data_IF_795038796444
#
_entry.id   IF_795038796444
#
_cell.length_a   1.000
_cell.length_b   1.000
_cell.length_c   1.000
_cell.angle_alpha   90.00
_cell.angle_beta   90.00
_cell.angle_gamma   90.00
#
_symmetry.space_group_name_H-M   'P 1'
#
loop_
_entity.id
_entity.type
_entity.pdbx_description
1 polymer ?
#
# COMPACT_ATOMS: atom_id res chain seq x y z
N UNK A 1 -18.06 -7.58 -8.30
CA UNK A 1 -17.24 -7.11 -9.95
C UNK A 1 -16.42 -7.00 -10.22
N UNK A 2 -15.44 -7.45 -11.15
CA UNK A 2 -14.17 -6.79 -11.41
C UNK A 2 -13.80 -5.92 -12.09
N UNK A 3 -12.51 -5.31 -11.60
CA UNK A 3 -12.19 -3.86 -12.25
C UNK A 3 -12.29 -3.34 -13.67
N UNK A 4 -13.02 -2.63 -14.14
CA UNK A 4 -12.76 -1.97 -15.07
C UNK A 4 -12.23 -1.50 -15.62
N UNK A 5 -11.42 -1.84 -16.65
CA UNK A 5 -9.46 -1.59 -17.29
C UNK A 5 -10.02 -0.16 -18.05
N UNK A 6 -11.20 0.28 -18.02
CA UNK A 6 -11.22 1.66 -18.94
C UNK A 6 -11.07 2.90 -17.49
N UNK A 7 -11.16 2.95 -16.85
CA UNK A 7 -11.17 3.34 -15.67
C UNK A 7 -10.00 3.04 -14.29
N UNK A 8 -9.32 1.97 -14.28
CA UNK A 8 -8.32 1.33 -13.74
C UNK A 8 -7.24 0.86 -14.49
N UNK A 9 -6.32 1.36 -14.90
CA UNK A 9 -4.87 0.61 -15.82
C UNK A 9 -4.11 -0.21 -14.30
N UNK A 10 -4.79 -1.32 -14.39
CA UNK A 10 -3.88 -2.37 -13.04
C UNK A 10 -2.92 -3.04 -13.63
N UNK A 11 -2.30 -2.68 -15.25
CA UNK A 11 -1.08 -3.86 -15.58
C UNK A 11 -0.24 -3.84 -14.98
N UNK A 12 0.60 -2.76 -15.07
CA UNK A 12 2.10 -2.67 -13.96
C UNK A 12 1.61 -3.15 -12.54
N UNK A 13 0.69 -3.97 -11.94
CA UNK A 13 0.71 -4.58 -10.79
C UNK A 13 0.50 -5.50 -10.45
N UNK A 14 0.97 -6.67 -9.69
CA UNK A 14 0.80 -7.98 -9.36
C UNK A 14 -0.37 -7.54 -7.93
N UNK A 15 -1.49 -8.60 -7.80
CA UNK A 15 -2.36 -8.07 -6.48
C UNK A 15 -1.74 -9.81 -5.49
N UNK A 16 -1.83 -9.06 -4.42
CA UNK A 16 -1.56 -9.98 -3.22
C UNK A 16 -2.90 -9.98 -2.29
N UNK A 17 -3.87 -11.21 -1.56
CA UNK A 17 -4.31 -11.90 -1.83
C UNK A 17 -4.39 -12.28 0.00
N UNK A 18 -4.80 -12.07 1.11
CA UNK A 18 -4.73 -12.81 2.48
C UNK A 18 -5.49 -14.53 2.17
N UNK A 19 -4.97 -15.03 1.05
CA UNK A 19 -5.41 -16.27 1.04
C UNK A 19 -4.07 -17.10 0.42
N UNK A 20 -4.13 -18.58 1.66
CA UNK A 20 -3.00 -19.58 1.55
C UNK A 20 -3.38 -20.14 0.00
N UNK A 21 -2.39 -20.23 -0.35
CA UNK A 21 -2.00 -20.97 -1.73
C UNK A 21 0.08 -21.11 -2.05
N UNK A 22 0.24 -22.86 -2.26
CA UNK A 22 1.45 -23.08 -2.02
C UNK A 22 2.28 -22.51 -1.81
N UNK A 23 1.91 -23.08 -0.05
CA UNK A 23 3.04 -22.09 1.49
C UNK A 23 3.33 -20.89 1.04
N UNK A 24 2.63 -20.21 0.41
CA UNK A 24 2.51 -18.41 0.71
C UNK A 24 0.80 -18.08 0.36
N UNK A 25 0.88 -17.08 0.08
CA UNK A 25 -0.50 -16.19 -0.20
C UNK A 25 -0.77 -16.32 -2.06
N UNK A 26 -2.08 -15.99 -2.36
CA UNK A 26 -2.38 -16.22 -3.89
C UNK A 26 -1.65 -14.72 -4.34
N UNK A 27 -1.50 -14.09 -5.68
CA UNK A 27 -1.01 -13.90 -6.34
C UNK A 27 -2.07 -13.82 -7.62
N UNK A 28 -2.43 -12.81 -7.81
CA UNK A 28 -3.00 -12.65 -9.20
C UNK A 28 -1.95 -11.69 -10.32
N UNK A 29 -1.52 -12.00 -11.33
CA UNK A 29 -1.27 -11.80 -11.98
C UNK A 29 -1.59 -10.22 -12.97
N UNK A 30 -1.04 -9.16 -13.20
CA UNK A 30 -1.32 -7.94 -13.59
C UNK A 30 -2.28 -8.35 -14.98
N UNK A 31 -2.13 -8.45 -16.00
CA UNK A 31 -3.19 -8.80 -17.04
C UNK A 31 -4.74 -9.65 -16.83
N UNK A 32 -4.56 -10.72 -15.56
CA UNK A 32 -5.28 -11.25 -15.18
C UNK A 32 -6.57 -10.93 -14.20
N UNK A 33 -5.98 -9.62 -13.41
CA UNK A 33 -6.62 -8.36 -12.11
C UNK A 33 -7.78 -8.27 -12.76
N UNK A 34 -7.90 -7.47 -13.99
CA UNK A 34 -8.80 -7.00 -15.13
C UNK A 34 -10.25 -8.02 -15.09
N UNK A 35 -10.08 -9.27 -14.89
CA UNK A 35 -11.11 -10.54 -14.61
C UNK A 35 -11.05 -10.71 -13.33
N UNK A 36 -10.63 -10.30 -12.51
CA UNK A 36 -10.84 -10.88 -11.27
C UNK A 36 -11.68 -10.19 -10.27
N UNK A 37 -12.53 -10.69 -9.22
CA UNK A 37 -12.57 -10.35 -8.32
C UNK A 37 -13.35 -11.21 -7.61
N UNK A 38 -13.27 -10.92 -5.69
CA UNK A 38 -13.70 -12.11 -5.07
C UNK A 38 -14.18 -10.77 -3.03
N UNK A 39 -14.18 -11.47 -2.70
CA UNK A 39 -14.70 -10.61 -1.36
C UNK A 39 -13.61 -9.84 -0.99
N UNK A 40 -11.97 -10.08 -0.96
CA UNK A 40 -11.12 -9.21 -0.96
C UNK A 40 -10.96 -8.30 -1.52
N UNK A 41 -11.00 -8.38 -2.99
CA UNK A 41 -10.28 -7.55 -4.20
C UNK A 41 -12.23 -7.28 -4.96
N UNK A 42 -12.81 -6.02 -4.89
CA UNK A 42 -13.92 -6.11 -6.05
C UNK A 42 -14.01 -4.52 -6.81
N UNK A 43 -14.82 -4.09 -7.42
CA UNK A 43 -15.06 -3.22 -7.95
C UNK A 43 -16.36 -2.91 -7.41
N UNK A 44 -16.49 -1.44 -7.05
CA UNK A 44 -17.93 -0.95 -5.98
C UNK A 44 -18.24 0.35 -7.05
N UNK A 45 -19.70 -0.30 -7.99
CA UNK A 45 -20.20 0.84 -8.81
C UNK A 45 -20.91 1.84 -8.18
N UNK A 46 -21.23 2.23 -7.00
CA UNK A 46 -21.60 3.06 -6.31
C UNK A 46 -20.86 4.25 -6.29
N UNK A 47 -20.20 4.07 -5.78
CA UNK A 47 -18.71 5.23 -5.53
C UNK A 47 -17.77 5.37 -6.51
N UNK A 48 -17.52 4.23 -7.43
CA UNK A 48 -16.41 4.30 -8.59
C UNK A 48 -15.30 3.82 -7.79
N UNK A 49 -14.92 2.86 -7.26
CA UNK A 49 -14.22 2.76 -5.99
C UNK A 49 -13.45 1.11 -6.17
N UNK A 50 -11.82 0.50 -6.14
CA UNK A 50 -12.16 -0.44 -5.81
C UNK A 50 -11.65 -1.15 -4.19
N UNK A 51 -12.24 -1.48 -3.89
CA UNK A 51 -12.51 -2.01 -2.41
C UNK A 51 -11.20 -2.98 -2.15
N UNK A 52 -10.31 -2.65 -1.34
CA UNK A 52 -9.58 -3.87 -0.72
C UNK A 52 -9.90 -4.28 1.14
N UNK A 53 -10.59 -5.26 1.31
CA UNK A 53 -11.30 -5.71 2.17
C UNK A 53 -9.89 -6.85 2.63
N UNK A 54 -9.10 -7.07 4.08
CA UNK A 54 -8.35 -7.38 4.48
C UNK A 54 -9.04 -8.05 5.93
N UNK A 55 -9.05 -9.42 6.39
CA UNK A 55 -9.29 -9.87 8.01
C UNK A 55 -7.93 -10.03 8.84
N UNK A 56 -7.84 -9.76 10.03
CA UNK A 56 -6.61 -9.99 10.70
C UNK A 56 -6.45 -11.85 10.93
N UNK A 57 -7.10 -12.55 11.01
CA UNK A 57 -7.17 -14.37 10.48
C UNK A 57 -6.75 -14.54 9.24
N UNK A 58 -6.30 -13.41 8.57
CA UNK A 58 -5.98 -14.17 6.62
C UNK A 58 -4.46 -14.24 7.15
N UNK A 59 -4.09 -14.91 5.69
CA UNK A 59 -2.73 -15.49 5.74
C UNK A 59 -1.97 -14.35 5.38
N UNK A 60 -0.52 -14.30 5.61
CA UNK A 60 0.72 -13.59 5.65
C UNK A 60 1.38 -13.99 4.66
N UNK A 61 1.59 -13.21 4.31
CA UNK A 61 3.63 -13.74 3.08
C UNK A 61 4.69 -14.18 4.08
N UNK A 62 5.10 -14.81 3.41
CA UNK A 62 6.61 -15.17 3.92
C UNK A 62 7.48 -14.31 4.67
N UNK A 63 7.77 -14.16 5.52
CA UNK A 63 8.75 -13.07 6.01
C UNK A 63 7.87 -11.88 6.74
N UNK A 64 6.50 -11.82 6.77
CA UNK A 64 5.38 -10.73 7.37
C UNK A 64 4.68 -11.57 8.08
N UNK A 65 4.35 -11.09 9.34
CA UNK A 65 2.54 -10.98 10.61
C UNK A 65 2.22 -10.74 10.17
N UNK A 66 1.36 -10.03 9.42
CA UNK A 66 0.29 -9.53 8.82
C UNK A 66 -0.29 -9.55 7.96
N UNK A 67 -1.32 -10.00 7.02
CA UNK A 67 -2.35 -10.24 6.29
C UNK A 67 -2.53 -9.11 5.09
N UNK A 68 -2.65 -8.73 4.07
CA UNK A 68 -2.78 -8.01 3.19
C UNK A 68 -3.41 -8.57 1.72
N UNK A 69 -4.64 -6.93 1.53
CA UNK A 69 -5.02 -7.30 0.31
C UNK A 69 -4.42 -6.23 -0.32
N UNK A 70 -3.20 -6.35 -1.26
CA UNK A 70 -2.42 -5.37 -1.78
C UNK A 70 -1.93 -5.36 -3.32
N UNK A 71 -1.57 -4.28 -3.79
CA UNK A 71 -1.22 -4.32 -4.63
C UNK A 71 0.34 -4.07 -4.81
N UNK A 72 1.28 -4.51 -5.92
CA UNK A 72 2.38 -4.48 -5.66
C UNK A 72 2.88 -4.41 -7.27
N UNK A 73 4.10 -3.07 -7.52
CA UNK A 73 4.48 -2.80 -8.52
C UNK A 73 5.23 -3.72 -9.23
N UNK A 74 4.55 -4.18 -10.69
CA UNK A 74 5.42 -5.53 -11.24
C UNK A 74 7.17 -5.00 -11.59
N UNK A 75 7.20 -3.93 -11.95
CA UNK A 75 8.17 -3.23 -12.56
C UNK A 75 8.97 -3.02 -11.25
N UNK A 76 10.10 -3.00 -11.24
CA UNK A 76 11.58 -2.71 -10.27
C UNK A 76 12.22 -1.48 -10.14
N UNK A 77 12.68 -0.75 -9.82
CA UNK A 77 13.67 0.01 -9.65
C UNK A 77 14.58 0.55 -8.31
N UNK A 78 15.80 1.40 -8.27
CA UNK A 78 16.46 1.16 -7.43
C UNK A 78 16.45 2.79 -7.65
N UNK A 79 16.97 3.62 -6.37
CA UNK A 79 17.15 4.99 -6.11
C UNK A 79 18.02 5.76 -6.76
N UNK A 80 17.53 6.18 -8.05
CA UNK A 80 17.82 6.38 -9.52
C UNK A 80 16.73 7.11 -10.20
N UNK A 81 17.08 8.14 -10.90
CA UNK A 81 15.56 8.64 -12.10
C UNK A 81 14.22 9.14 -10.89
N UNK A 82 13.63 9.27 -11.75
CA UNK A 82 12.03 9.49 -11.41
C UNK A 82 11.01 8.38 -11.06
N UNK A 83 10.47 8.06 -10.13
CA UNK A 83 9.52 6.91 -9.91
C UNK A 83 8.03 7.59 -9.01
N UNK A 84 6.73 7.62 -9.82
CA UNK A 84 5.84 8.29 -8.68
C UNK A 84 4.92 7.03 -9.23
N UNK A 85 4.37 7.70 -7.21
CA UNK A 85 2.66 6.74 -7.83
C UNK A 85 1.68 8.15 -7.00
N UNK A 86 0.34 7.66 -7.38
CA UNK A 86 -0.29 8.50 -6.85
C UNK A 86 -1.83 7.93 -6.76
N UNK A 87 -2.08 8.10 -5.61
CA UNK A 87 -3.31 7.36 -5.08
C UNK A 87 -4.39 8.42 -4.33
N UNK A 88 -5.88 7.97 -5.16
CA UNK A 88 -6.93 8.96 -4.18
C UNK A 88 -7.65 7.80 -3.38
N UNK A 89 -8.01 7.83 -1.99
CA UNK A 89 -8.51 6.41 -1.10
C UNK A 89 -9.55 7.11 0.13
N UNK A 90 -10.01 6.40 0.30
CA UNK A 90 -10.62 6.46 1.74
C UNK A 90 -10.57 5.14 2.52
N UNK A 91 -10.35 5.30 3.94
CA UNK A 91 -10.48 4.10 4.66
C UNK A 91 -12.07 4.22 5.36
N UNK A 92 -12.80 2.98 4.94
CA UNK A 92 -13.94 2.77 5.19
C UNK A 92 -14.41 1.98 6.28
N UNK A 93 -13.29 1.26 6.87
CA UNK A 93 -13.39 0.26 8.08
C UNK A 93 -11.93 0.28 8.42
N UNK A 94 -11.77 0.17 9.68
CA UNK A 94 -9.97 0.02 10.46
C UNK A 94 -9.97 -1.34 11.70
N UNK A 95 -9.10 -2.37 11.55
CA UNK A 95 -9.23 -3.19 12.39
C UNK A 95 -8.69 -2.87 13.92
N UNK A 96 -9.18 -3.42 14.56
CA UNK A 96 -9.11 -3.35 16.18
C UNK A 96 -7.91 -2.35 16.88
N UNK A 97 -6.59 -3.04 15.67
CA UNK A 97 -5.69 -2.08 16.45
C UNK A 97 -5.63 -0.74 15.90
N UNK A 98 -6.42 -0.05 15.00
CA UNK A 98 -7.03 1.29 14.33
C UNK A 98 -5.48 1.16 13.04
N UNK A 99 -5.06 0.67 12.64
CA UNK A 99 -3.50 0.62 12.21
C UNK A 99 -3.89 -0.33 10.30
N UNK A 100 -3.60 0.59 9.54
CA UNK A 100 -3.22 0.01 8.13
C UNK A 100 -2.09 0.62 7.73
N UNK A 101 -0.91 0.29 6.67
CA UNK A 101 -0.20 0.77 5.56
C UNK A 101 -1.22 0.87 4.14
N UNK A 102 -1.10 1.96 3.81
CA UNK A 102 -1.90 2.36 2.57
C UNK A 102 -0.98 2.15 1.37
N UNK A 103 0.32 2.41 1.47
CA UNK A 103 1.07 2.73 0.34
C UNK A 103 2.56 2.57 0.93
N UNK A 104 3.40 2.29 0.17
CA UNK A 104 5.03 1.88 0.37
C UNK A 104 5.77 1.95 -1.14
N UNK A 105 7.22 2.13 -0.51
CA UNK A 105 8.54 2.08 -1.53
C UNK A 105 8.89 0.51 -0.01
N UNK A 106 9.09 -0.29 -1.17
CA UNK A 106 9.57 -1.52 -0.54
C UNK A 106 10.51 -2.66 -1.44
N UNK A 107 11.66 -3.18 -0.82
CA UNK A 107 12.59 -4.11 -1.80
C UNK A 107 12.28 -5.41 -1.40
N UNK A 108 13.24 -6.45 -1.37
CA UNK A 108 13.05 -7.96 -1.39
C UNK A 108 13.53 -8.57 0.10
N UNK A 109 14.62 -7.58 0.11
CA UNK A 109 15.30 -8.27 1.71
C UNK A 109 14.74 -7.91 2.73
N UNK A 110 14.49 -8.49 4.23
CA UNK A 110 14.71 -8.06 5.65
C UNK A 110 15.06 -6.18 6.11
N UNK A 111 14.30 -6.09 6.13
CA UNK A 111 15.09 -4.47 6.52
C UNK A 111 14.39 -2.69 5.45
N UNK A 112 14.26 -3.64 3.90
CA UNK A 112 14.28 -2.77 3.21
C UNK A 112 12.29 -2.19 2.90
N UNK A 113 12.04 -1.91 3.66
CA UNK A 113 10.91 -1.14 3.37
C UNK A 113 11.11 0.16 3.88
N UNK A 114 11.47 0.77 2.46
CA UNK A 114 12.20 2.37 2.62
C UNK A 114 11.31 3.05 3.41
N UNK A 115 9.77 2.85 2.91
CA UNK A 115 9.01 4.13 3.01
C UNK A 115 7.42 3.63 3.44
N UNK A 116 6.68 3.95 4.06
CA UNK A 116 5.50 3.51 4.47
C UNK A 116 4.04 4.69 4.79
N UNK A 117 3.20 4.76 3.92
CA UNK A 117 2.44 5.34 4.66
C UNK A 117 0.81 4.64 5.53
N UNK A 118 0.90 4.83 6.58
CA UNK A 118 0.50 4.67 7.73
C UNK A 118 -0.72 5.46 7.62
N UNK A 119 -1.92 4.63 7.76
CA UNK A 119 -3.58 5.00 8.69
C UNK A 119 -3.28 4.50 9.79
N UNK A 120 -3.49 5.21 10.93
CA UNK A 120 -3.18 5.32 12.18
C UNK A 120 -4.10 6.08 13.43
N UNK A 121 -5.35 5.28 13.44
CA UNK A 121 -6.59 5.86 13.88
C UNK A 121 -6.84 7.67 13.41
N UNK A 122 -7.40 7.40 12.21
CA UNK A 122 -7.75 8.71 11.56
C UNK A 122 -6.00 9.79 11.58
N UNK A 123 -5.08 9.20 11.84
CA UNK A 123 -3.86 10.30 11.19
C UNK A 123 -3.17 9.34 9.94
N UNK A 124 -2.52 10.22 9.49
CA UNK A 124 -1.91 9.87 8.11
C UNK A 124 -0.40 9.95 8.28
N UNK A 125 0.07 9.23 8.66
CA UNK A 125 1.57 9.22 9.22
C UNK A 125 2.32 8.96 8.01
N UNK A 126 3.58 9.41 7.50
CA UNK A 126 4.74 8.67 7.21
C UNK A 126 5.67 8.10 7.90
N UNK A 127 6.54 6.71 7.69
CA UNK A 127 7.52 6.00 8.04
C UNK A 127 8.13 6.09 7.26
N UNK A 128 9.92 6.24 7.46
CA UNK A 128 10.83 6.52 6.96
C UNK A 128 12.19 5.75 7.47
N UNK A 129 12.85 5.15 6.48
CA UNK A 129 14.42 4.65 6.78
C UNK A 129 15.36 5.65 6.35
N UNK A 130 15.92 6.13 7.01
CA UNK A 130 17.05 6.79 6.13
C UNK A 130 18.32 5.83 5.59
N UNK A 131 18.57 4.79 5.84
CA UNK A 131 19.53 4.02 5.48
C UNK A 131 18.98 2.31 5.35
N UNK A 132 18.84 1.24 4.59
CA UNK A 132 18.91 -0.20 5.16
C UNK A 132 19.38 -0.75 6.34
N UNK A 133 18.13 -1.33 6.86
CA UNK A 133 17.64 -1.57 7.99
C UNK A 133 17.58 -0.55 9.46
N UNK A 134 17.54 0.66 9.02
CA UNK A 134 17.61 1.89 10.00
C UNK A 134 16.18 1.13 10.83
N UNK A 135 15.82 1.56 11.92
CA UNK A 135 14.66 1.95 12.79
C UNK A 135 14.01 2.69 11.60
N UNK A 136 12.73 2.56 11.03
CA UNK A 136 11.85 3.51 11.22
C UNK A 136 11.33 4.66 11.59
N UNK A 137 11.40 5.99 11.32
CA UNK A 137 11.31 7.13 11.47
C UNK A 137 10.02 7.78 11.57
N UNK A 138 8.44 8.12 11.74
CA UNK A 138 7.49 8.62 11.77
C UNK A 138 7.23 10.22 12.11
N UNK A 139 6.65 10.60 11.22
CA UNK A 139 6.45 12.08 11.05
C UNK A 139 4.28 11.80 11.06
N UNK A 140 4.04 12.34 11.41
CA UNK A 140 2.13 12.56 11.23
C UNK A 140 2.03 13.98 10.19
N UNK A 141 1.26 13.52 9.02
CA UNK A 141 1.02 14.99 8.18
C UNK A 141 -0.08 15.31 8.21
N UNK A 142 -0.99 14.48 8.44
CA UNK A 142 -2.14 14.69 8.56
C UNK A 142 -3.02 14.47 9.63
N UNK A 143 -3.83 14.54 10.63
CA UNK A 143 -4.74 14.37 11.53
C UNK A 143 -6.15 14.18 11.47
N UNK A 144 -6.81 13.56 11.95
CA UNK A 144 -8.48 13.65 12.63
C UNK A 144 -9.32 13.15 10.98
N UNK A 145 -8.75 12.51 9.95
CA UNK A 145 -9.08 11.71 8.85
C UNK A 145 -10.03 11.16 9.52
N UNK A 146 -11.31 11.12 9.18
CA UNK A 146 -12.34 10.61 9.51
C UNK A 146 -12.76 9.46 8.61
N UNK A 147 -13.15 7.81 8.99
CA UNK A 147 -13.82 6.46 8.02
C UNK A 147 -14.23 7.32 7.06
N UNK A 148 -14.49 6.83 5.93
CA UNK A 148 -15.17 7.28 4.54
C UNK A 148 -14.84 8.72 4.28
N UNK A 149 -13.70 9.25 4.56
CA UNK A 149 -13.33 10.55 3.99
C UNK A 149 -12.20 10.11 3.50
N UNK A 150 -12.65 11.13 1.82
CA UNK A 150 -11.49 11.18 0.80
C UNK A 150 -10.53 11.50 0.70
N UNK A 151 -9.25 11.31 1.03
CA UNK A 151 -8.12 12.17 0.49
C UNK A 151 -7.10 11.13 -0.44
N UNK A 152 -5.98 12.35 -1.13
CA UNK A 152 -5.18 11.93 -1.74
C UNK A 152 -3.26 11.73 -1.35
N UNK A 153 -3.04 11.02 -1.84
CA UNK A 153 -2.09 10.78 -1.60
C UNK A 153 -0.73 10.65 -2.65
N UNK A 154 0.63 10.84 -2.80
CA UNK A 154 1.43 10.72 -3.82
C UNK A 154 2.82 10.50 -2.84
N UNK A 155 3.62 9.60 -3.81
CA UNK A 155 4.88 9.47 -3.15
C UNK A 155 5.76 9.42 -4.34
N UNK A 156 6.75 10.54 -4.75
CA UNK A 156 7.39 10.99 -5.41
C UNK A 156 9.03 10.67 -5.33
N UNK A 157 9.47 9.79 -6.10
CA UNK A 157 11.00 9.45 -5.56
C UNK A 157 11.86 10.46 -7.25
N UNK A 158 12.83 10.65 -6.48
CA UNK A 158 13.75 11.49 -7.50
C UNK A 158 15.13 11.49 -7.21
N UNK A 159 16.06 10.09 -7.44
CA UNK A 159 17.35 10.02 -7.56
C UNK A 159 17.33 9.49 -5.44
N UNK A 160 17.62 10.30 -4.64
CA UNK A 160 18.12 9.81 -3.33
C UNK A 160 16.62 10.66 -2.43
N UNK A 161 15.77 11.64 -3.34
CA UNK A 161 14.97 12.40 -2.40
C UNK A 161 13.62 11.47 -2.51
N UNK A 162 12.99 11.81 -1.63
CA UNK A 162 10.93 11.08 -2.33
C UNK A 162 10.35 11.73 -1.33
N UNK A 163 9.83 12.85 -2.01
CA UNK A 163 8.40 13.93 -1.49
C UNK A 163 7.18 12.80 -1.73
N UNK A 164 6.91 13.46 -0.24
CA UNK A 164 5.45 12.65 0.19
C UNK A 164 4.76 13.74 0.17
N UNK A 165 3.43 13.87 -0.70
CA UNK A 165 2.05 14.80 -0.58
C UNK A 165 1.27 13.82 0.35
N UNK A 166 0.03 14.18 1.12
CA UNK A 166 -0.77 13.92 1.58
C UNK A 166 -1.94 15.07 1.27
N UNK A 167 -3.19 15.50 0.75
CA UNK A 167 -3.88 16.20 0.44
C UNK A 167 -2.99 17.10 0.32
N UNK A 168 -2.72 18.47 0.53
CA UNK A 168 -2.21 19.55 0.65
C UNK A 168 -0.70 19.76 1.58
N UNK A 169 -0.60 19.20 2.45
CA UNK A 169 0.47 18.72 3.43
C UNK A 169 1.29 17.98 2.36
N UNK A 170 2.60 18.41 2.39
CA UNK A 170 4.00 17.77 1.60
C UNK A 170 5.47 17.42 2.86
N UNK A 171 5.99 16.36 2.97
CA UNK A 171 7.37 16.27 3.43
C UNK A 171 8.03 15.27 2.44
N UNK A 172 9.65 15.56 2.53
CA UNK A 172 10.66 15.51 1.44
C UNK A 172 11.56 14.77 2.38
N UNK A 173 12.30 13.53 2.24
CA UNK A 173 13.18 12.55 2.59
C UNK A 173 13.98 12.50 2.10
N UNK A 174 15.58 12.47 2.57
CA UNK A 174 16.96 12.51 1.82
C UNK A 174 17.39 11.17 2.32
N UNK A 175 17.09 9.72 0.97
CA UNK A 175 17.57 8.69 1.97
C UNK A 175 19.21 8.80 1.85
N UNK A 176 19.60 7.76 2.30
CA UNK A 176 21.15 7.30 2.37
C UNK A 176 21.54 6.41 1.11
N UNK A 177 22.97 6.32 0.62
CA UNK A 177 23.85 5.55 -0.15
C UNK A 177 23.26 4.37 -0.21
N UNK A 178 22.89 3.60 0.91
CA UNK A 178 22.40 2.23 1.30
C UNK A 178 21.63 1.51 0.16
N UNK A 179 20.28 2.55 -0.12
CA UNK A 179 19.19 2.19 -0.82
C UNK A 179 19.62 2.28 -2.08
N UNK A 180 20.57 2.51 -3.00
CA UNK A 180 20.95 2.56 -3.99
C UNK A 180 21.34 1.16 -4.70
N UNK A 181 21.82 0.86 -3.86
CA UNK A 181 21.93 -1.28 -4.07
C UNK A 181 21.05 -1.90 -4.25
N UNK A 182 19.36 -0.81 -3.57
CA UNK A 182 18.28 -2.37 -3.50
C UNK A 182 17.56 -1.66 -4.58
N UNK A 183 16.72 -2.90 -5.09
CA UNK A 183 15.31 -3.09 -6.20
C UNK A 183 14.48 -3.26 -5.06
N UNK A 184 13.67 -2.04 -5.16
CA UNK A 184 12.40 -1.42 -4.75
C UNK A 184 11.07 -1.42 -5.91
N UNK A 185 10.39 -1.54 -5.06
CA UNK A 185 8.90 -1.01 -6.33
C UNK A 185 7.79 -0.13 -5.05
N UNK A 186 7.05 0.39 -6.04
CA UNK A 186 5.39 0.58 -5.29
C UNK A 186 4.64 -0.42 -4.79
N UNK A 187 4.26 0.01 -3.68
CA UNK A 187 2.72 -1.32 -2.84
C UNK A 187 1.69 -0.03 -2.67
N UNK A 188 0.40 -0.96 -2.61
CA UNK A 188 -0.63 0.81 -2.48
C UNK A 188 -1.72 -0.69 -1.99
N UNK A 189 -2.97 -0.30 -1.21
CA UNK A 189 -4.03 -0.98 -0.84
C UNK A 189 -3.95 -0.99 0.43
N UNK A 190 -4.06 -2.34 1.10
CA UNK A 190 -4.95 -2.51 2.60
C UNK A 190 -3.81 -3.75 2.86
N UNK A 191 -2.71 -3.32 3.44
CA UNK A 191 -1.61 -3.93 4.40
C UNK A 191 -1.88 -3.73 6.09
N UNK A 192 -2.89 -4.93 6.40
CA UNK A 192 -3.98 -4.98 7.90
C UNK A 192 -2.49 -5.08 9.11
N UNK A 193 -2.14 -4.26 9.61
CA UNK A 193 -1.28 -4.16 10.74
C UNK A 193 -2.09 -4.56 12.46
N UNK A 194 -2.85 -5.92 12.03
CA UNK A 194 -3.24 -6.70 12.92
C UNK A 194 -3.45 -7.78 12.68
N UNK A 195 -3.03 -8.97 13.46
CA UNK A 195 -3.07 -10.56 12.89
C UNK A 195 -3.87 -11.22 13.98
N UNK A 196 -4.54 -10.79 15.09
CA UNK A 196 -5.54 -10.85 15.84
C UNK A 196 -6.43 -12.06 15.27
N UNK A 197 -6.44 -13.32 16.28
CA UNK A 197 -6.98 -14.64 15.75
C UNK A 197 -8.39 -14.63 16.38
N UNK A 198 -8.29 -14.21 17.79
CA UNK A 198 -9.82 -13.82 18.63
C UNK A 198 -9.51 -12.28 19.09
N UNK A 199 -10.62 -11.55 19.30
CA UNK A 199 -11.51 -11.69 18.13
C UNK A 199 -11.00 -11.42 16.91
N UNK A 200 -11.76 -11.60 15.64
CA UNK A 200 -11.00 -11.34 14.57
C UNK A 200 -11.73 -9.93 14.15
N UNK A 201 -10.72 -9.55 13.33
CA UNK A 201 -10.99 -7.68 12.71
C UNK A 201 -10.68 -7.59 11.61
N UNK A 202 -11.24 -6.66 10.93
CA UNK A 202 -10.72 -6.39 9.50
C UNK A 202 -10.71 -4.62 9.16
N UNK A 203 -9.87 -4.86 7.67
CA UNK A 203 -9.77 -3.34 7.38
C UNK A 203 -10.69 -3.30 6.18
N UNK A 204 -11.18 -2.06 5.49
CA UNK A 204 -11.61 -2.18 4.14
C UNK A 204 -10.99 -0.87 3.91
N UNK A 205 -10.55 -0.79 2.81
CA UNK A 205 -9.94 0.41 2.04
C UNK A 205 -10.79 0.54 0.16
N UNK A 206 -10.70 1.59 0.08
CA UNK A 206 -11.51 2.02 -1.36
C UNK A 206 -10.43 3.03 -1.92
N UNK A 207 -10.43 2.59 -3.43
CA UNK A 207 -8.95 3.54 -4.68
C UNK A 207 -9.96 3.68 -5.36
N UNK A 208 -10.47 5.21 -5.60
CA UNK A 208 -10.58 5.75 -6.59
C UNK A 208 -9.66 6.31 -7.38
N UNK A 209 -8.38 6.24 -7.68
CA UNK A 209 -7.81 6.77 -8.50
C UNK A 209 -6.33 5.89 -8.20
N UNK A 210 -5.62 5.13 -9.05
CA UNK A 210 -4.28 4.95 -8.47
C UNK A 210 -3.51 4.92 -10.03
N UNK A 211 -2.13 5.66 -10.38
CA UNK A 211 -1.27 5.66 -11.26
C UNK A 211 -0.29 5.57 -10.95
N UNK A 212 0.72 5.02 -11.76
CA UNK A 212 2.51 5.07 -11.32
C UNK A 212 2.77 5.62 -12.94
N UNK A 213 4.00 6.74 -12.80
CA UNK A 213 4.51 7.34 -13.51
C UNK A 213 5.83 7.50 -13.90
N UNK A 214 7.16 7.20 -14.51
CA UNK A 214 8.39 7.20 -14.68
C UNK A 214 8.88 8.07 -15.23
#
# INVERSE_FOLDING_TARGET
MPVPQSRFNLTEFNLQLPIEKNNSVAIIKGPDIAQFSSENFYFSPEDNSIRFFCSSDGKATQGSHYPRTELRQIEEWHFENQHSLQVKMAILQQPGTGKIIIGQIHGHSKGTEALKIWWNNGNIQVGFKKEVNDREQRITLQKNVALNQTFDYSIQQNDSDVLVKINQQTTTFHFGDSWKAESVYFKAGNYLQDNSQSPVTSGLTAIYHISISE
#
